data_IF_884468905727
#
_entry.id   IF_884468905727
#
_cell.length_a   1.000
_cell.length_b   1.000
_cell.length_c   1.000
_cell.angle_alpha   90.00
_cell.angle_beta   90.00
_cell.angle_gamma   90.00
#
_symmetry.space_group_name_H-M   'P 1'
#
loop_
_entity.id
_entity.type
_entity.pdbx_description
1 polymer ?
#
# COMPACT_ATOMS: atom_id res chain seq x y z
N UNK A 1 4.35 6.97 86.09
CA UNK A 1 5.05 6.93 85.21
C UNK A 1 4.95 5.95 83.92
N UNK A 2 3.88 6.70 82.90
CA UNK A 2 4.59 7.22 81.43
C UNK A 2 5.66 6.02 80.70
N UNK A 3 5.46 5.78 79.81
CA UNK A 3 4.39 7.06 78.91
C UNK A 3 4.10 5.23 77.61
N UNK A 4 3.20 5.32 77.00
CA UNK A 4 2.15 4.15 75.75
C UNK A 4 3.19 5.11 74.59
N UNK A 5 3.16 4.33 73.65
CA UNK A 5 3.07 4.39 72.10
C UNK A 5 3.12 2.98 71.35
N UNK A 6 2.09 3.04 71.12
CA UNK A 6 1.78 3.00 69.52
C UNK A 6 2.20 2.40 68.14
N UNK A 7 1.75 1.73 67.45
CA UNK A 7 1.96 1.95 66.10
C UNK A 7 1.80 0.18 65.57
N UNK A 8 0.36 -0.74 65.77
CA UNK A 8 -0.68 -0.33 64.41
C UNK A 8 -0.21 -0.66 63.22
N UNK A 9 0.37 -1.75 62.43
CA UNK A 9 -0.40 -2.59 61.12
C UNK A 9 -0.86 -3.78 60.97
N UNK A 10 -1.41 -4.02 61.27
CA UNK A 10 -2.73 -4.65 60.41
C UNK A 10 -2.15 -5.46 59.60
N UNK A 11 -2.69 -6.81 59.69
CA UNK A 11 -2.84 -7.83 58.79
C UNK A 11 -4.01 -7.42 57.50
N UNK A 12 -3.44 -7.99 56.67
CA UNK A 12 -4.31 -7.95 55.03
C UNK A 12 -2.77 -9.04 54.06
N UNK A 13 -4.07 -9.87 53.96
CA UNK A 13 -3.99 -11.35 52.99
C UNK A 13 -4.16 -11.03 51.82
N UNK A 14 -3.21 -11.88 50.62
CA UNK A 14 -3.26 -10.91 49.55
C UNK A 14 -4.47 -11.47 48.29
N UNK A 15 -5.44 -10.55 48.16
CA UNK A 15 -6.56 -10.52 47.41
C UNK A 15 -5.95 -10.37 45.77
N UNK A 16 -6.14 -11.96 45.41
CA UNK A 16 -5.87 -12.47 44.13
C UNK A 16 -7.18 -11.67 43.57
N UNK A 17 -7.62 -10.78 42.97
CA UNK A 17 -8.30 -10.09 42.24
C UNK A 17 -7.82 -10.60 40.50
N UNK A 18 -8.56 -11.51 40.35
CA UNK A 18 -8.81 -12.05 38.79
C UNK A 18 -9.33 -10.73 38.65
N UNK A 19 -8.79 -9.94 38.03
CA UNK A 19 -9.15 -8.28 36.84
C UNK A 19 -9.66 -9.44 35.92
N UNK A 20 -11.41 -9.21 36.18
CA UNK A 20 -12.14 -9.54 34.93
C UNK A 20 -11.66 -8.88 33.67
N UNK A 21 -12.48 -9.45 32.90
CA UNK A 21 -11.87 -8.92 31.22
C UNK A 21 -13.29 -7.54 31.42
N UNK A 22 -12.93 -6.07 31.40
CA UNK A 22 -13.40 -5.07 31.24
C UNK A 22 -13.31 -4.96 30.10
N UNK A 23 -13.55 -5.64 28.72
CA UNK A 23 -13.96 -4.72 27.18
C UNK A 23 -14.27 -2.80 27.24
N UNK A 24 -13.64 -2.51 27.81
CA UNK A 24 -14.07 -0.88 28.39
C UNK A 24 -13.05 -0.05 28.47
N UNK A 25 -12.35 0.46 27.25
CA UNK A 25 -11.98 1.42 26.90
C UNK A 25 -10.70 0.56 25.61
N UNK A 26 -11.51 0.35 24.73
CA UNK A 26 -10.99 0.99 22.92
C UNK A 26 -11.32 1.92 23.33
N UNK A 27 -10.62 3.29 22.75
CA UNK A 27 -11.22 4.68 22.28
C UNK A 27 -11.35 4.17 20.98
N UNK A 28 -12.63 4.00 20.62
CA UNK A 28 -13.05 3.63 18.87
C UNK A 28 -12.55 5.30 18.50
N UNK A 29 -12.08 4.80 17.74
CA UNK A 29 -11.66 6.47 16.82
C UNK A 29 -12.79 6.41 16.12
N UNK A 30 -13.47 7.48 16.46
CA UNK A 30 -14.50 7.71 15.57
C UNK A 30 -13.75 7.88 13.98
N UNK A 31 -15.05 7.46 13.01
CA UNK A 31 -14.33 7.82 11.51
C UNK A 31 -13.80 8.92 10.96
N UNK A 32 -14.21 10.08 11.71
CA UNK A 32 -13.43 11.54 10.96
C UNK A 32 -12.11 11.28 11.72
N UNK A 33 -11.87 11.00 12.65
CA UNK A 33 -10.61 11.32 13.20
C UNK A 33 -9.95 10.14 12.77
N UNK A 34 -10.14 8.76 12.95
CA UNK A 34 -9.34 8.11 11.88
C UNK A 34 -9.07 7.97 10.55
N UNK A 35 -10.13 8.53 9.61
CA UNK A 35 -9.78 9.22 8.10
C UNK A 35 -8.77 9.80 7.85
N UNK A 36 -8.72 11.21 9.07
CA UNK A 36 -7.59 11.92 8.81
C UNK A 36 -6.56 11.78 9.20
N UNK A 37 -6.43 10.58 10.22
CA UNK A 37 -5.08 10.20 10.82
C UNK A 37 -4.51 9.25 9.83
N UNK A 38 -5.37 8.79 9.05
CA UNK A 38 -5.45 7.75 7.61
C UNK A 38 -4.65 7.95 6.19
N UNK A 39 -5.80 9.33 6.16
CA UNK A 39 -5.37 10.84 5.05
C UNK A 39 -3.86 11.20 5.35
N UNK A 40 -3.19 11.61 6.31
CA UNK A 40 -2.23 12.35 6.85
C UNK A 40 -0.88 11.05 7.01
N UNK A 41 -1.07 9.98 7.17
CA UNK A 41 -0.02 9.37 7.50
C UNK A 41 -0.20 7.95 6.08
N UNK A 42 -0.84 7.89 5.60
CA UNK A 42 -1.10 6.67 4.25
C UNK A 42 -1.15 7.32 3.29
N UNK A 43 -2.48 8.06 2.87
CA UNK A 43 -2.46 8.49 1.67
C UNK A 43 -1.51 10.11 0.94
N UNK A 44 -1.23 10.75 1.69
CA UNK A 44 0.01 12.00 1.75
C UNK A 44 1.22 10.80 1.29
N UNK A 45 1.85 10.39 2.15
CA UNK A 45 2.97 9.90 1.43
C UNK A 45 2.46 9.07 0.63
N UNK A 46 2.15 8.08 0.04
CA UNK A 46 1.88 7.71 -1.14
C UNK A 46 1.37 8.23 -2.27
N UNK A 47 0.51 9.30 -2.08
CA UNK A 47 0.59 10.40 -3.17
C UNK A 47 2.13 11.18 -3.74
N UNK A 48 2.83 11.00 -3.04
CA UNK A 48 4.30 11.37 -3.10
C UNK A 48 5.16 10.19 -3.57
N UNK A 49 4.75 9.43 -3.33
CA UNK A 49 4.86 7.92 -3.97
C UNK A 49 4.78 7.78 -5.42
N UNK A 50 3.26 8.03 -5.57
CA UNK A 50 2.31 7.87 -7.10
C UNK A 50 3.47 8.88 -7.89
N UNK A 51 3.54 10.21 -7.35
CA UNK A 51 4.15 11.40 -8.48
C UNK A 51 5.75 10.69 -8.71
N UNK A 52 6.53 10.09 -7.64
CA UNK A 52 7.76 9.79 -8.07
C UNK A 52 7.85 8.61 -9.38
N UNK A 53 6.28 7.97 -8.68
CA UNK A 53 6.71 6.50 -9.80
C UNK A 53 6.55 6.99 -11.15
N UNK A 54 5.79 8.08 -11.38
CA UNK A 54 5.71 8.60 -12.74
C UNK A 54 6.94 8.96 -13.38
N UNK A 55 7.57 9.87 -12.19
CA UNK A 55 8.61 10.40 -13.06
C UNK A 55 9.74 9.16 -13.07
N UNK A 56 9.96 8.19 -12.68
CA UNK A 56 10.44 7.14 -13.00
C UNK A 56 10.23 6.26 -13.99
N UNK A 57 8.58 6.35 -14.42
CA UNK A 57 7.97 5.77 -15.16
C UNK A 57 8.67 6.51 -16.44
N UNK A 58 8.75 7.87 -16.56
CA UNK A 58 9.03 8.99 -17.64
C UNK A 58 10.72 8.55 -17.94
N UNK A 59 11.46 8.39 -16.49
CA UNK A 59 13.00 8.15 -16.92
C UNK A 59 13.21 6.73 -17.77
N UNK A 60 12.53 6.16 -17.38
CA UNK A 60 12.17 4.53 -18.48
C UNK A 60 12.20 4.76 -19.37
N UNK A 61 11.00 5.94 -20.12
CA UNK A 61 11.07 5.97 -21.36
C UNK A 61 11.67 6.37 -22.44
N UNK A 62 13.25 7.10 -21.60
CA UNK A 62 14.02 7.64 -22.35
C UNK A 62 15.20 6.60 -22.54
N UNK A 63 15.29 6.14 -22.12
CA UNK A 63 16.49 4.60 -22.11
C UNK A 63 15.65 3.08 -23.12
N UNK A 64 14.48 3.56 -23.56
CA UNK A 64 14.06 2.60 -24.56
C UNK A 64 15.03 1.84 -25.50
N UNK A 65 15.69 2.96 -26.41
CA UNK A 65 16.42 2.74 -27.08
C UNK A 65 17.38 1.71 -26.65
N UNK A 66 18.17 1.53 -25.74
CA UNK A 66 18.91 0.74 -24.95
C UNK A 66 18.16 -0.02 -23.79
N UNK A 67 17.50 -1.49 -24.77
CA UNK A 67 17.07 -2.38 -24.39
C UNK A 67 17.19 -3.28 -22.81
N UNK A 68 18.46 -3.37 -22.94
CA UNK A 68 19.32 -4.00 -21.46
C UNK A 68 19.54 -2.93 -20.70
N UNK A 69 19.40 -1.51 -20.82
CA UNK A 69 19.57 -0.39 -19.21
C UNK A 69 18.44 -0.30 -19.16
N UNK A 70 17.59 -0.35 -20.21
CA UNK A 70 16.19 0.13 -19.72
C UNK A 70 15.59 -1.17 -18.97
N UNK A 71 15.73 -2.37 -19.46
CA UNK A 71 15.24 -3.60 -18.66
C UNK A 71 15.87 -3.80 -16.95
N UNK A 72 16.95 -3.32 -17.14
CA UNK A 72 17.81 -3.50 -15.92
C UNK A 72 17.20 -2.37 -15.16
N UNK A 73 16.99 -0.94 -15.33
CA UNK A 73 16.40 0.10 -14.73
C UNK A 73 15.17 -0.44 -14.42
N UNK A 74 14.23 -1.19 -15.35
CA UNK A 74 12.74 -1.10 -14.91
C UNK A 74 12.85 -2.82 -13.30
N UNK A 75 13.89 -3.41 -13.45
CA UNK A 75 13.93 -4.60 -12.92
C UNK A 75 14.30 -4.19 -11.04
N UNK A 76 15.40 -3.42 -11.24
CA UNK A 76 16.25 -2.99 -9.82
C UNK A 76 15.87 -1.51 -9.89
N UNK A 77 15.13 -1.01 -10.53
CA UNK A 77 14.68 0.40 -9.76
C UNK A 77 13.29 0.89 -9.30
N UNK A 78 12.22 0.42 -10.19
CA UNK A 78 10.75 1.14 -10.77
C UNK A 78 10.53 -0.05 -10.42
N UNK A 79 10.60 -1.37 -10.93
CA UNK A 79 9.45 -2.24 -10.08
C UNK A 79 9.58 -2.49 -8.67
N UNK A 80 10.97 -2.14 -7.93
CA UNK A 80 11.01 -2.71 -6.76
C UNK A 80 10.30 -1.27 -5.80
N UNK A 81 11.03 0.09 -6.04
CA UNK A 81 10.44 1.14 -5.89
C UNK A 81 8.78 0.95 -5.75
N UNK A 82 7.70 0.35 -6.73
CA UNK A 82 6.53 0.21 -6.99
C UNK A 82 5.45 -0.99 -5.61
N UNK A 83 6.64 -1.78 -5.51
CA UNK A 83 6.50 -2.96 -4.52
C UNK A 83 6.03 -2.67 -3.23
N UNK A 84 7.70 -1.91 -2.87
CA UNK A 84 7.82 -1.07 -1.51
C UNK A 84 6.63 -0.22 -1.06
N UNK A 85 5.79 0.75 -2.15
CA UNK A 85 4.90 1.63 -1.83
C UNK A 85 3.62 0.29 -1.91
N UNK A 86 2.87 0.05 -2.23
CA UNK A 86 2.29 -1.19 -2.50
C UNK A 86 2.32 -2.18 -0.61
N UNK A 87 3.41 -2.78 -0.35
CA UNK A 87 3.63 -2.79 0.98
C UNK A 87 3.29 -1.80 1.72
N UNK A 88 3.55 -0.91 2.14
CA UNK A 88 3.39 0.47 2.57
C UNK A 88 2.02 0.16 2.61
N UNK A 89 0.89 0.70 2.17
CA UNK A 89 -0.25 0.42 1.62
C UNK A 89 -1.05 -1.17 2.80
N UNK A 90 -0.49 -1.96 2.56
CA UNK A 90 -0.88 -3.46 2.86
C UNK A 90 -0.47 -3.09 4.70
N UNK A 91 0.87 -2.42 5.00
CA UNK A 91 1.09 -2.74 6.31
C UNK A 91 -0.04 -1.62 7.07
N UNK A 92 -0.14 -0.51 6.66
CA UNK A 92 -1.38 0.21 6.96
C UNK A 92 -2.44 -0.36 6.92
N UNK A 93 -3.21 -1.43 6.30
CA UNK A 93 -4.18 -1.59 6.65
C UNK A 93 -4.62 -2.72 7.94
N UNK A 94 -3.43 -3.43 8.37
CA UNK A 94 -3.76 -3.90 9.65
C UNK A 94 -3.77 -3.23 10.75
N UNK A 95 -3.99 -1.57 10.72
CA UNK A 95 -4.02 -0.71 11.77
C UNK A 95 -5.30 0.27 11.84
N UNK A 96 -6.14 -0.46 10.71
CA UNK A 96 -7.08 0.24 10.39
C UNK A 96 -7.94 -0.40 11.25
N UNK A 97 -8.85 0.28 11.69
CA UNK A 97 -9.95 -0.13 12.54
C UNK A 97 -11.72 0.08 12.16
N UNK A 98 -11.90 1.41 11.28
CA UNK A 98 -13.27 1.64 11.28
C UNK A 98 -12.83 0.50 9.65
N UNK A 99 -14.15 -0.07 9.30
CA UNK A 99 -14.76 -0.58 8.33
C UNK A 99 -14.46 0.26 6.90
N UNK A 100 -15.04 1.04 6.78
CA UNK A 100 -15.12 1.98 5.61
C UNK A 100 -13.71 2.56 5.65
N UNK A 101 -12.87 2.58 6.04
CA UNK A 101 -11.47 2.95 5.88
C UNK A 101 -10.70 1.56 5.29
N UNK A 102 -10.62 0.79 6.14
CA UNK A 102 -10.58 -0.62 5.51
C UNK A 102 -10.87 -0.74 4.02
N UNK A 103 -12.32 -0.41 3.57
CA UNK A 103 -12.49 -0.68 2.42
C UNK A 103 -11.68 0.36 1.11
N UNK A 104 -11.76 1.26 1.84
CA UNK A 104 -11.04 2.12 1.17
C UNK A 104 -9.08 1.55 0.47
N UNK A 105 -8.41 1.70 1.90
CA UNK A 105 -7.22 0.84 1.53
C UNK A 105 -7.22 -0.47 0.83
N UNK A 106 -8.42 -1.42 0.87
CA UNK A 106 -7.91 -2.38 0.25
C UNK A 106 -8.27 -1.98 -1.65
N UNK A 107 -9.27 -1.22 -1.85
CA UNK A 107 -9.55 0.00 -3.56
C UNK A 107 -7.68 0.00 -3.29
N UNK A 108 -7.35 0.84 -2.86
CA UNK A 108 -5.74 1.34 -3.22
C UNK A 108 -4.91 0.25 -3.33
N UNK A 109 -4.60 -1.18 -2.13
CA UNK A 109 -3.72 -1.62 -2.20
C UNK A 109 -4.46 -2.41 -3.33
N UNK A 110 -5.10 -2.88 -4.41
CA UNK A 110 -5.77 -3.31 -5.45
C UNK A 110 -5.09 -2.50 -6.84
N UNK A 111 -5.48 -1.51 -6.74
CA UNK A 111 -4.75 -0.12 -7.88
C UNK A 111 -2.96 -0.67 -8.03
N UNK A 112 -2.54 -0.11 -6.58
CA UNK A 112 -1.04 -0.72 -6.60
C UNK A 112 -0.53 -1.79 -7.16
N UNK A 113 -1.34 -2.96 -6.90
CA UNK A 113 -0.97 -4.20 -7.29
C UNK A 113 -1.14 -4.24 -8.65
N UNK A 114 -2.19 -3.95 -9.22
CA UNK A 114 -2.69 -3.38 -10.88
C UNK A 114 -1.57 -2.72 -11.27
N UNK A 115 -1.06 -1.46 -11.03
CA UNK A 115 0.12 -0.84 -11.11
C UNK A 115 1.34 -1.77 -11.60
N UNK A 116 1.43 -2.42 -10.32
CA UNK A 116 2.93 -3.42 -10.23
C UNK A 116 3.01 -4.38 -11.33
N UNK A 117 1.88 -4.80 -11.35
CA UNK A 117 1.41 -5.83 -13.14
C UNK A 117 2.06 -5.14 -13.98
N UNK A 118 1.46 -4.22 -14.36
CA UNK A 118 1.67 -3.30 -15.61
C UNK A 118 2.99 -3.31 -15.29
N UNK A 119 4.00 -3.01 -15.28
CA UNK A 119 5.45 -2.25 -15.19
C UNK A 119 5.88 -4.05 -15.42
N UNK A 120 5.51 -5.13 -14.71
CA UNK A 120 6.07 -6.58 -14.49
C UNK A 120 5.99 -6.97 -16.19
N UNK A 121 4.79 -6.54 -16.81
CA UNK A 121 4.51 -6.99 -17.85
C UNK A 121 5.08 -6.21 -18.69
N UNK A 122 5.42 -4.77 -18.84
CA UNK A 122 6.25 -3.85 -19.46
C UNK A 122 7.91 -4.29 -19.48
N UNK A 123 8.20 -4.64 -18.34
CA UNK A 123 9.23 -5.15 -17.93
C UNK A 123 9.51 -6.71 -19.00
N UNK A 124 8.96 -7.79 -18.76
CA UNK A 124 8.93 -8.77 -19.41
C UNK A 124 9.10 -8.43 -21.29
N UNK A 125 8.30 -7.20 -21.86
CA UNK A 125 8.24 -6.84 -23.02
C UNK A 125 9.93 -5.86 -23.28
N UNK A 126 10.22 -5.30 -22.14
CA UNK A 126 11.95 -4.73 -22.66
C UNK A 126 12.82 -6.16 -22.71
N UNK A 127 12.61 -6.91 -22.06
CA UNK A 127 13.24 -8.05 -22.19
C UNK A 127 13.67 -8.74 -23.47
N UNK A 128 12.40 -9.13 -24.41
CA UNK A 128 12.09 -9.56 -25.52
C UNK A 128 12.42 -8.95 -26.76
N UNK A 129 13.18 -7.77 -26.26
CA UNK A 129 13.74 -6.91 -27.15
C UNK A 129 15.36 -6.54 -27.13
N UNK A 130 15.78 -7.17 -26.33
CA UNK A 130 17.22 -7.48 -25.83
C UNK A 130 17.92 -8.28 -27.04
N UNK A 131 18.59 -8.48 -28.01
CA UNK A 131 19.58 -8.36 -28.83
C UNK A 131 21.00 -10.15 -28.09
N UNK A 132 20.69 -11.08 -28.85
CA UNK A 132 20.26 -11.78 -30.01
C UNK A 132 18.50 -11.66 -29.86
N UNK A 133 17.58 -11.74 -30.66
CA UNK A 133 16.43 -11.83 -31.09
C UNK A 133 16.38 -13.40 -31.83
N UNK A 134 15.62 -14.68 -31.19
CA UNK A 134 15.95 -15.97 -31.98
C UNK A 134 14.99 -15.85 -33.08
N UNK A 135 13.78 -15.58 -32.52
CA UNK A 135 12.49 -15.81 -33.37
C UNK A 135 12.12 -14.58 -33.57
N UNK A 136 12.06 -13.20 -34.32
CA UNK A 136 11.43 -12.38 -34.16
C UNK A 136 9.98 -11.99 -34.63
N UNK A 137 9.57 -13.12 -35.44
CA UNK A 137 7.81 -13.20 -35.48
C UNK A 137 7.46 -13.81 -34.03
N UNK A 138 7.89 -14.93 -33.85
CA UNK A 138 7.18 -15.05 -32.46
C UNK A 138 7.20 -14.26 -31.09
N UNK A 139 8.42 -13.07 -31.51
CA UNK A 139 8.64 -11.90 -30.14
C UNK A 139 7.32 -11.26 -30.79
N UNK A 140 7.31 -11.24 -32.07
CA UNK A 140 5.92 -9.65 -32.14
C UNK A 140 4.49 -10.62 -31.99
N UNK A 141 4.75 -11.65 -32.17
CA UNK A 141 2.94 -12.25 -31.78
C UNK A 141 2.83 -12.61 -29.94
N UNK A 142 3.77 -12.59 -29.06
CA UNK A 142 4.03 -12.27 -28.09
C UNK A 142 4.04 -10.52 -27.56
N UNK A 143 4.55 -10.08 -28.01
CA UNK A 143 4.50 -8.48 -27.72
C UNK A 143 3.18 -7.92 -28.27
N UNK A 144 2.15 -8.45 -28.91
CA UNK A 144 1.08 -8.13 -29.33
C UNK A 144 -0.43 -8.50 -28.53
N UNK A 145 0.26 -9.74 -28.07
CA UNK A 145 -0.26 -10.04 -26.62
C UNK A 145 -0.35 -9.84 -25.23
N UNK A 146 1.08 -9.51 -24.89
CA UNK A 146 0.66 -8.36 -23.40
C UNK A 146 0.47 -7.00 -24.14
N UNK A 147 0.84 -6.46 -24.89
CA UNK A 147 0.10 -5.24 -25.17
C UNK A 147 -1.58 -4.99 -25.16
N UNK A 148 -2.28 -5.65 -25.70
CA UNK A 148 -3.53 -6.54 -25.09
C UNK A 148 -4.06 -6.30 -23.94
N UNK A 149 -3.08 -7.24 -23.36
CA UNK A 149 -3.37 -7.67 -22.14
C UNK A 149 -3.15 -6.19 -21.20
N UNK A 150 -1.97 -5.34 -21.39
CA UNK A 150 -1.31 -4.31 -20.80
C UNK A 150 -2.65 -3.25 -20.80
N UNK A 151 -3.41 -3.50 -22.22
CA UNK A 151 -4.68 -2.24 -22.13
C UNK A 151 -5.58 -2.44 -21.67
N UNK A 152 -5.94 -3.90 -21.23
CA UNK A 152 -7.15 -4.39 -20.26
C UNK A 152 -6.85 -3.97 -18.58
N UNK A 153 -5.39 -4.23 -18.28
CA UNK A 153 -4.66 -3.65 -17.19
C UNK A 153 -4.63 -2.10 -16.85
N UNK A 154 -4.42 -1.14 -17.93
CA UNK A 154 -4.64 0.00 -17.85
C UNK A 154 -6.32 0.34 -17.95
N UNK A 155 -7.30 -0.31 -17.87
CA UNK A 155 -8.46 0.39 -17.85
C UNK A 155 -9.23 -0.16 -16.19
N UNK A 156 -8.24 -1.48 -16.14
CA UNK A 156 -8.93 -1.90 -14.85
C UNK A 156 -8.45 -0.83 -13.31
N UNK A 157 -6.94 -0.68 -13.75
CA UNK A 157 -6.43 0.51 -13.53
C UNK A 157 -7.50 1.95 -12.88
N UNK A 158 -7.80 2.12 -14.05
CA UNK A 158 -8.49 3.46 -14.12
C UNK A 158 -9.64 3.82 -13.30
N UNK A 159 -10.70 2.21 -13.56
CA UNK A 159 -11.80 2.06 -13.41
C UNK A 159 -11.25 2.37 -11.88
N UNK A 160 -10.54 1.28 -11.03
CA UNK A 160 -10.10 1.39 -9.79
C UNK A 160 -9.66 3.08 -8.61
N UNK A 161 -8.82 3.65 -9.71
CA UNK A 161 -8.44 4.50 -9.27
C UNK A 161 -10.44 5.90 -9.25
N UNK A 162 -10.88 5.46 -9.87
CA UNK A 162 -11.73 6.72 -9.81
C UNK A 162 -12.86 5.90 -8.75
N UNK A 163 -12.71 4.61 -8.55
CA UNK A 163 -14.19 4.11 -7.30
C UNK A 163 -13.09 4.41 -6.29
N UNK A 164 -11.69 4.50 -6.19
CA UNK A 164 -10.87 5.11 -4.87
C UNK A 164 -11.18 6.54 -4.37
N UNK A 165 -10.97 7.13 -6.02
CA UNK A 165 -11.30 8.56 -5.50
C UNK A 165 -12.80 8.92 -5.04
N UNK A 166 -13.64 8.64 -5.72
CA UNK A 166 -15.30 8.43 -5.52
C UNK A 166 -15.47 8.09 -4.00
N UNK A 167 -14.98 7.40 -3.11
CA UNK A 167 -14.97 6.63 -1.92
C UNK A 167 -13.77 7.69 -0.92
N UNK A 168 -13.17 8.46 -1.20
CA UNK A 168 -12.29 9.52 -0.60
C UNK A 168 -13.22 10.55 -0.61
N UNK A 169 -13.92 10.51 -1.18
CA UNK A 169 -14.94 11.75 -1.43
C UNK A 169 -15.97 12.02 -0.88
N UNK A 170 -16.56 10.61 -0.68
CA UNK A 170 -17.75 10.59 0.67
C UNK A 170 -17.41 9.98 1.67
N UNK A 171 -16.16 9.74 1.97
CA UNK A 171 -15.29 10.19 3.55
C UNK A 171 -15.62 11.40 3.97
N UNK A 172 -14.42 12.20 2.73
CA UNK A 172 -13.93 13.74 3.35
C UNK A 172 -15.98 14.70 3.32
N UNK A 173 -17.25 14.05 3.13
CA UNK A 173 -18.62 14.78 3.15
C UNK A 173 -19.28 14.74 4.42
N UNK A 174 -18.68 13.46 5.16
CA UNK A 174 -19.78 12.80 6.04
C UNK A 174 -19.00 13.53 7.84
#
# INVERSE_FOLDING_TARGET
>A
MKRIHFQLMMIILPIFSIAACNPSATDQIGLEKEFEEYRTEVIEPLNDRAIKTAEMGGRYTTMLEEAEEAFQYINEELIPYVAETRDMAMDAQDGLVNQEIQELNKILIKNLELTLESFTMTAAMTEMNIPPIEDEKAVYEKTENIYAELMELQEEIDRTSAEYEKRVEELAEN
#
